data_IF_005033426391
#
_entry.id   IF_005033426391
#
_cell.length_a   1.000
_cell.length_b   1.000
_cell.length_c   1.000
_cell.angle_alpha   90.00
_cell.angle_beta   90.00
_cell.angle_gamma   90.00
#
_symmetry.space_group_name_H-M   'P 1'
#
loop_
_entity.id
_entity.type
_entity.pdbx_description
1 polymer ?
#
# COMPACT_ATOMS: atom_id res chain seq x y z
N UNK A 1 -3.74 10.92 -0.07
CA UNK A 1 -3.13 10.87 1.75
C UNK A 1 -2.17 11.66 1.57
N UNK A 2 -3.01 12.97 2.33
CA UNK A 2 -1.59 14.13 2.66
C UNK A 2 -0.38 13.57 3.52
N UNK A 3 0.59 14.34 3.28
CA UNK A 3 2.25 13.35 3.90
C UNK A 3 2.36 12.28 4.03
N UNK A 4 1.90 11.40 3.18
CA UNK A 4 1.98 9.82 3.35
C UNK A 4 3.26 9.92 2.38
N UNK A 5 3.91 8.37 2.29
CA UNK A 5 5.28 7.99 1.75
C UNK A 5 5.27 6.71 1.65
N UNK A 6 5.85 6.30 0.66
CA UNK A 6 5.72 4.84 0.31
C UNK A 6 7.63 4.33 0.04
N UNK A 7 7.47 3.22 0.61
CA UNK A 7 9.30 2.81 0.23
C UNK A 7 8.74 1.09 -0.40
N UNK A 8 9.51 0.35 -1.80
CA UNK A 8 9.34 -0.95 -1.45
C UNK A 8 10.65 -1.38 -0.71
N UNK A 9 9.94 -2.90 0.02
CA UNK A 9 10.61 -3.64 1.15
C UNK A 9 11.84 -4.23 0.13
N UNK A 10 13.38 -4.25 1.32
CA UNK A 10 13.73 -5.41 0.13
C UNK A 10 14.14 -6.69 0.45
N UNK A 11 13.29 -7.02 1.34
CA UNK A 11 13.26 -8.21 1.91
C UNK A 11 12.17 -9.32 1.39
N UNK A 12 11.24 -8.50 1.10
CA UNK A 12 9.74 -9.33 0.62
C UNK A 12 9.38 -8.38 -0.69
N UNK A 13 8.95 -10.06 -1.75
CA UNK A 13 8.52 -9.25 -3.00
C UNK A 13 7.23 -9.15 -2.83
N UNK A 14 6.94 -7.73 -3.95
CA UNK A 14 5.80 -7.04 -3.80
C UNK A 14 5.22 -6.46 -2.14
N UNK A 15 6.19 -6.06 -1.33
CA UNK A 15 5.93 -5.43 0.15
C UNK A 15 6.13 -4.12 0.04
N UNK A 16 6.06 -3.27 0.45
CA UNK A 16 5.88 -2.19 0.68
C UNK A 16 5.40 -1.33 2.03
N UNK A 17 6.16 -0.56 2.46
CA UNK A 17 5.86 0.03 3.36
C UNK A 17 5.62 1.62 3.43
N UNK A 18 4.52 1.46 3.74
CA UNK A 18 3.69 2.83 3.49
C UNK A 18 3.49 3.63 5.30
N UNK A 19 4.08 5.14 5.30
CA UNK A 19 4.04 5.71 6.34
C UNK A 19 2.47 6.92 6.46
N UNK A 20 1.88 6.88 6.85
CA UNK A 20 0.92 7.74 7.25
C UNK A 20 0.31 8.07 8.24
N UNK A 21 0.49 9.57 8.30
CA UNK A 21 0.65 10.35 10.25
C UNK A 21 0.96 9.18 11.37
N UNK A 22 2.58 8.83 10.93
CA UNK A 22 3.11 8.72 12.02
C UNK A 22 2.83 7.37 12.00
N UNK A 23 2.44 6.48 11.03
CA UNK A 23 2.11 5.07 11.37
C UNK A 23 2.51 4.54 10.15
N UNK A 24 3.23 3.30 10.55
CA UNK A 24 3.60 2.47 9.34
C UNK A 24 2.76 1.36 9.10
N UNK A 25 2.67 0.74 7.94
CA UNK A 25 1.67 -0.16 6.83
C UNK A 25 2.29 -0.98 6.29
N UNK A 26 2.41 -2.26 6.27
CA UNK A 26 2.56 -2.91 4.90
C UNK A 26 1.89 -3.80 4.50
N UNK A 27 2.28 -2.72 3.16
CA UNK A 27 1.21 -3.92 2.24
C UNK A 27 2.07 -4.24 1.05
N UNK A 28 1.41 -5.54 0.41
CA UNK A 28 1.65 -6.23 -0.55
C UNK A 28 0.70 -5.98 -1.81
N UNK A 29 1.58 -5.54 -2.64
CA UNK A 29 1.12 -5.13 -4.06
C UNK A 29 0.32 -6.23 -5.19
N UNK A 30 1.13 -7.10 -4.61
CA UNK A 30 0.66 -8.91 -5.50
C UNK A 30 -0.49 -8.95 -4.80
N UNK A 31 -0.27 -9.65 -3.50
CA UNK A 31 -1.66 -10.22 -2.83
C UNK A 31 -2.40 -8.94 -2.42
N UNK A 32 -2.28 -8.01 -2.44
CA UNK A 32 -3.49 -7.16 -2.89
C UNK A 32 -4.04 -6.94 -1.27
N UNK A 33 -2.98 -7.07 -0.02
CA UNK A 33 -3.06 -6.87 1.53
C UNK A 33 -2.59 -6.11 1.93
N UNK A 34 -2.82 -5.84 2.94
CA UNK A 34 -2.57 -4.88 4.11
C UNK A 34 -2.34 -4.98 5.29
N UNK A 35 -1.61 -4.29 6.33
CA UNK A 35 -1.71 -4.49 7.75
C UNK A 35 -3.00 -3.26 8.21
N UNK A 36 -3.35 -2.45 7.91
CA UNK A 36 -4.30 -1.61 8.29
C UNK A 36 -5.73 -2.67 8.93
N UNK A 37 -6.32 -1.76 9.59
CA UNK A 37 -7.63 -2.32 9.86
C UNK A 37 -8.63 -2.84 9.27
N UNK A 38 -9.09 -1.86 8.12
CA UNK A 38 -9.67 -1.98 7.02
C UNK A 38 -9.39 -3.25 6.03
N UNK A 39 -8.34 -3.08 6.02
CA UNK A 39 -8.09 -4.40 4.69
C UNK A 39 -8.27 -5.70 5.40
N UNK A 40 -7.52 -5.82 6.36
CA UNK A 40 -8.11 -6.88 7.65
C UNK A 40 -9.03 -7.14 7.65
N UNK A 41 -9.79 -6.21 7.66
CA UNK A 41 -11.64 -6.19 8.38
C UNK A 41 -12.54 -6.75 7.17
N UNK A 42 -12.05 -6.59 6.10
CA UNK A 42 -12.86 -6.72 5.21
C UNK A 42 -12.49 -7.16 4.04
N UNK A 43 -10.82 -7.68 3.96
CA UNK A 43 -10.24 -8.36 2.64
C UNK A 43 -10.19 -7.68 1.34
N UNK A 44 -10.78 -6.58 1.70
CA UNK A 44 -10.90 -5.38 0.36
C UNK A 44 -9.67 -4.14 0.03
N UNK A 45 -9.25 -4.36 -0.90
CA UNK A 45 -7.95 -3.07 -1.24
C UNK A 45 -8.36 -2.28 -0.18
N UNK A 46 -7.66 -1.54 0.31
CA UNK A 46 -7.52 -0.28 1.30
C UNK A 46 -6.88 0.97 0.37
N UNK A 47 -6.66 2.26 0.50
CA UNK A 47 -6.40 3.33 0.28
C UNK A 47 -4.86 3.25 0.45
N UNK A 48 -4.40 2.83 1.24
CA UNK A 48 -2.54 2.73 1.53
C UNK A 48 -2.12 1.38 0.11
N UNK A 49 -2.90 0.90 -0.48
CA UNK A 49 -2.47 -0.46 -1.42
C UNK A 49 -2.78 0.41 -3.01
N UNK A 50 -3.76 1.52 -3.10
CA UNK A 50 -3.95 2.75 -3.92
C UNK A 50 -2.82 3.36 -4.08
N UNK A 51 -2.61 3.79 -2.89
CA UNK A 51 -1.47 4.81 -2.97
C UNK A 51 -0.21 4.12 -3.64
N UNK A 52 -0.04 2.93 -3.25
CA UNK A 52 1.15 2.49 -3.61
C UNK A 52 1.33 2.47 -5.21
N UNK A 53 0.39 1.54 -6.08
CA UNK A 53 -0.23 1.54 -7.01
C UNK A 53 0.32 3.03 -7.89
N UNK A 54 -0.28 3.91 -7.29
CA UNK A 54 0.19 5.48 -7.90
C UNK A 54 0.81 6.24 -7.46
N UNK A 55 1.64 6.25 -6.57
CA UNK A 55 2.64 6.51 -5.89
C UNK A 55 4.37 5.88 -5.99
N UNK A 56 3.76 4.27 -5.69
CA UNK A 56 5.13 3.51 -5.63
C UNK A 56 5.59 3.19 -7.27
N UNK A 57 4.60 2.53 -7.65
CA UNK A 57 4.57 2.15 -8.58
C UNK A 57 4.42 3.76 -10.38
N UNK A 58 3.80 4.27 -10.01
CA UNK A 58 3.65 5.50 -10.95
C UNK A 58 2.76 5.33 -12.25
N UNK A 59 1.85 4.61 -11.61
CA UNK A 59 0.65 4.30 -12.12
C UNK A 59 -0.68 5.47 -12.13
N UNK A 60 -0.33 6.01 -13.42
CA UNK A 60 -1.76 6.98 -13.53
C UNK A 60 -3.12 6.47 -13.61
N UNK A 61 -3.27 5.15 -13.95
CA UNK A 61 -4.66 4.92 -13.72
C UNK A 61 -4.77 3.32 -13.11
N UNK A 62 -5.52 2.67 -12.49
CA UNK A 62 -5.28 1.32 -12.31
C UNK A 62 -5.73 0.22 -13.04
N UNK A 63 -4.58 -0.74 -13.28
CA UNK A 63 -4.72 -1.53 -14.38
C UNK A 63 -6.30 -2.63 -14.09
N UNK A 64 -7.00 -2.58 -15.29
CA UNK A 64 -8.35 -3.39 -15.33
C UNK A 64 -8.53 -4.61 -14.51
#
# INVERSE_FOLDING_TARGET
MKGASCRKSTDKIGTWDVLVDGRMYSCNDIEWSCTCAFATSTGIPCQHIMYVFRYGHGFEELPP
#
